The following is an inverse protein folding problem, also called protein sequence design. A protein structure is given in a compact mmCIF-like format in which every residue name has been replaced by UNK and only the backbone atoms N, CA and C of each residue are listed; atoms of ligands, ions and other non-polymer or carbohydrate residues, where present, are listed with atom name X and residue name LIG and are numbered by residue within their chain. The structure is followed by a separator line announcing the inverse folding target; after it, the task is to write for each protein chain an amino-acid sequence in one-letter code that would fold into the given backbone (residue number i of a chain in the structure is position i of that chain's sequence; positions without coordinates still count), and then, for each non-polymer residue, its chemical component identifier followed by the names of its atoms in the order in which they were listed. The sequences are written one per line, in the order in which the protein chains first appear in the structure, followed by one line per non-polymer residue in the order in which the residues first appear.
data_IF_492550490561
#
_entry.id   IF_492550490561
#
_cell.length_a   1.000
_cell.length_b   1.000
_cell.length_c   1.000
_cell.angle_alpha   90.00
_cell.angle_beta   90.00
_cell.angle_gamma   90.00
#
_symmetry.space_group_name_H-M   'P 1'
#
loop_
_entity.id
_entity.type
_entity.pdbx_description
1 polymer ?
#
# COMPACT_ATOMS: atom_id res chain seq x y z
N UNK A 1 -18.76 3.23 -14.20
CA UNK A 1 -17.15 3.04 -14.57
C UNK A 1 -17.01 1.54 -14.40
N UNK A 2 -17.22 0.44 -15.73
CA UNK A 2 -17.08 -0.71 -16.03
C UNK A 2 -16.07 -1.51 -14.79
N UNK A 3 -16.54 -1.97 -14.07
CA UNK A 3 -16.24 -2.46 -12.41
C UNK A 3 -15.02 -4.21 -12.83
N UNK A 4 -14.91 -4.34 -14.32
CA UNK A 4 -14.77 -5.69 -14.29
C UNK A 4 -13.46 -5.99 -14.42
N UNK A 5 -12.58 -7.30 -13.87
CA UNK A 5 -11.37 -7.17 -13.97
C UNK A 5 -10.56 -7.03 -15.11
N UNK A 6 -9.36 -6.48 -15.31
CA UNK A 6 -8.49 -6.11 -16.05
C UNK A 6 -8.44 -7.78 -17.06
N UNK A 7 -8.32 -8.90 -15.84
CA UNK A 7 -7.83 -10.36 -16.52
C UNK A 7 -9.61 -10.64 -17.85
N UNK A 8 -10.65 -10.10 -17.16
CA UNK A 8 -11.76 -10.33 -18.28
C UNK A 8 -11.94 -9.90 -19.52
N UNK A 9 -10.85 -8.53 -19.66
CA UNK A 9 -10.86 -7.62 -20.95
C UNK A 9 -11.04 -8.20 -22.38
N UNK A 10 -11.99 -8.06 -22.86
CA UNK A 10 -12.10 -8.61 -24.65
C UNK A 10 -10.60 -8.30 -25.25
N UNK A 11 -10.13 -7.44 -25.05
CA UNK A 11 -8.60 -6.70 -25.29
C UNK A 11 -7.45 -8.09 -25.17
N UNK A 12 -6.74 -8.86 -25.45
CA UNK A 12 -6.15 -9.87 -24.93
C UNK A 12 -4.43 -9.14 -24.33
N UNK A 13 -4.44 -7.93 -25.21
CA UNK A 13 -2.87 -7.61 -24.26
C UNK A 13 -3.30 -7.00 -22.85
N UNK A 14 -4.31 -6.48 -22.88
CA UNK A 14 -5.39 -5.89 -21.44
C UNK A 14 -4.90 -7.02 -20.42
N UNK A 15 -5.58 -8.07 -20.97
CA UNK A 15 -5.69 -9.73 -20.40
C UNK A 15 -4.26 -10.16 -19.68
N UNK A 16 -3.46 -10.09 -20.38
CA UNK A 16 -1.82 -9.75 -20.44
C UNK A 16 -0.96 -8.89 -19.29
N UNK A 17 -1.99 -7.80 -19.16
CA UNK A 17 -0.85 -6.97 -18.64
C UNK A 17 -1.12 -7.27 -17.11
N UNK A 18 -1.87 -8.21 -16.54
CA UNK A 18 -1.83 -7.96 -15.19
C UNK A 18 0.13 -8.63 -14.41
N UNK A 19 0.42 -9.51 -15.15
CA UNK A 19 2.22 -10.00 -15.07
C UNK A 19 2.84 -9.06 -15.24
N UNK A 20 2.47 -8.45 -16.11
CA UNK A 20 3.43 -7.39 -16.63
C UNK A 20 3.70 -5.92 -15.80
N UNK A 21 2.09 -5.86 -14.92
CA UNK A 21 2.49 -4.93 -13.79
C UNK A 21 3.00 -5.38 -12.34
N UNK A 22 3.20 -6.76 -12.62
CA UNK A 22 3.36 -7.41 -10.79
C UNK A 22 4.80 -7.24 -11.07
N UNK A 23 5.24 -7.74 -12.29
CA UNK A 23 7.05 -7.70 -12.55
C UNK A 23 7.79 -6.47 -12.65
N UNK A 24 6.90 -5.14 -13.13
CA UNK A 24 6.85 -3.70 -12.80
C UNK A 24 7.00 -3.18 -11.55
N UNK A 25 6.06 -3.77 -10.81
CA UNK A 25 5.89 -3.51 -9.46
C UNK A 25 7.12 -3.84 -8.32
N UNK A 26 7.76 -5.40 -8.83
CA UNK A 26 8.63 -6.03 -8.16
C UNK A 26 9.75 -5.19 -8.36
N UNK A 27 10.34 -4.86 -9.65
CA UNK A 27 11.32 -4.18 -10.03
C UNK A 27 12.13 -2.56 -9.12
N UNK A 28 10.27 -2.21 -9.35
CA UNK A 28 9.95 -0.33 -8.59
C UNK A 28 10.41 -0.75 -7.45
N UNK A 29 10.13 -1.57 -6.42
CA UNK A 29 10.39 -1.99 -4.93
C UNK A 29 11.99 -2.67 -4.83
N UNK A 30 12.51 -3.07 -5.38
CA UNK A 30 14.00 -3.30 -5.84
C UNK A 30 14.76 -2.00 -5.91
N UNK A 31 14.04 -1.74 -6.62
CA UNK A 31 14.82 -0.10 -7.21
C UNK A 31 14.80 0.80 -5.83
N UNK A 32 14.17 0.91 -5.58
CA UNK A 32 13.38 1.67 -4.15
C UNK A 32 14.10 1.74 -3.15
N UNK A 33 14.66 0.65 -2.50
CA UNK A 33 15.50 -0.05 -1.69
C UNK A 33 16.65 0.03 -2.27
N UNK A 34 17.41 -0.13 -3.02
CA UNK A 34 18.42 0.54 -3.68
C UNK A 34 18.85 2.02 -3.69
N UNK A 35 18.09 3.10 -3.61
CA UNK A 35 18.19 4.27 -3.68
C UNK A 35 17.73 5.19 -2.91
N UNK A 36 16.65 4.31 -2.32
CA UNK A 36 16.02 5.13 -0.29
C UNK A 36 15.11 5.57 -1.04
N UNK A 37 14.08 5.63 -2.22
CA UNK A 37 13.34 6.45 -2.94
C UNK A 37 12.13 5.53 -2.27
N UNK A 38 10.75 6.72 -1.75
CA UNK A 38 9.71 6.27 -1.43
C UNK A 38 9.05 5.72 -2.43
N UNK A 39 8.31 5.06 -1.96
CA UNK A 39 6.82 4.09 -3.01
C UNK A 39 5.28 5.05 -2.63
N UNK A 40 4.93 5.91 -3.71
CA UNK A 40 3.38 6.29 -3.05
C UNK A 40 2.65 4.96 -3.61
N UNK A 41 1.33 4.87 -2.62
CA UNK A 41 0.39 4.07 -3.46
C UNK A 41 -1.14 4.73 -2.79
N UNK A 42 -1.77 5.08 -3.72
CA UNK A 42 -2.87 5.28 -3.37
C UNK A 42 -3.95 4.21 -3.17
N UNK A 43 -4.70 3.96 -2.33
CA UNK A 43 -5.92 3.36 -1.92
C UNK A 43 -6.78 3.82 -0.93
N UNK A 44 -8.03 3.90 -2.11
CA UNK A 44 -9.54 4.10 -1.56
C UNK A 44 -9.65 5.92 -1.37
N UNK A 45 -8.51 6.23 -2.00
CA UNK A 45 -8.43 7.45 -2.50
C UNK A 45 -7.32 8.41 -1.19
N UNK A 46 -6.86 7.47 -0.18
CA UNK A 46 -6.17 7.93 0.57
C UNK A 46 -4.41 8.05 -0.01
N UNK A 47 -3.54 8.39 -0.06
CA UNK A 47 -2.05 8.70 -0.70
C UNK A 47 -1.03 8.37 0.66
N UNK A 48 -0.37 7.14 0.58
CA UNK A 48 0.47 6.16 1.30
C UNK A 48 1.51 6.13 0.64
N UNK A 49 2.89 6.71 2.14
CA UNK A 49 3.88 6.79 1.34
C UNK A 49 4.73 5.71 1.61
N UNK A 50 5.00 4.90 1.39
CA UNK A 50 5.47 3.25 1.56
C UNK A 50 7.66 4.04 1.36
N UNK A 51 8.01 3.97 2.71
CA UNK A 51 9.62 3.78 2.88
C UNK A 51 10.56 2.90 2.73
N UNK A 52 11.55 1.77 1.56
CA UNK A 52 11.90 1.09 1.41
C UNK A 52 12.66 0.81 3.61
N UNK A 53 12.13 -0.09 3.71
CA UNK A 53 13.12 -0.49 4.97
C UNK A 53 14.79 -0.83 4.73
N UNK A 54 15.33 -0.53 5.21
CA UNK A 54 16.68 -1.12 4.47
C UNK A 54 17.10 -1.99 5.35
N UNK A 55 16.86 -2.37 6.62
CA UNK A 55 16.52 -3.37 7.72
C UNK A 55 16.21 -4.87 6.56
N UNK A 56 16.58 -5.94 6.95
CA UNK A 56 15.99 -6.79 5.65
C UNK A 56 14.72 -7.51 6.56
N UNK A 57 14.18 -8.27 5.40
CA UNK A 57 12.95 -9.32 5.85
C UNK A 57 11.66 -8.81 5.88
N UNK A 58 10.62 -8.94 4.99
CA UNK A 58 9.24 -8.99 5.30
C UNK A 58 8.85 -7.30 5.54
N UNK A 59 7.59 -7.14 4.24
CA UNK A 59 6.93 -6.12 4.30
C UNK A 59 6.00 -6.63 5.51
N UNK A 60 6.01 -6.43 6.79
CA UNK A 60 4.56 -5.79 7.05
C UNK A 60 3.51 -4.86 7.07
N UNK A 61 2.88 -5.45 6.28
CA UNK A 61 1.23 -4.17 6.27
C UNK A 61 1.19 -3.81 7.70
N UNK A 62 1.85 -2.35 8.13
CA UNK A 62 2.23 -1.73 8.84
C UNK A 62 0.92 -0.78 9.22
N UNK A 63 -0.58 -1.07 9.04
CA UNK A 63 -1.34 -0.36 9.91
C UNK A 63 -1.10 0.42 11.07
N UNK A 64 -0.51 1.16 11.07
CA UNK A 64 -0.61 2.06 12.25
C UNK A 64 -2.05 2.97 12.64
N UNK A 65 -3.00 1.92 12.91
CA UNK A 65 -3.98 2.50 13.43
C UNK A 65 -4.34 2.80 14.71
N UNK A 66 -4.14 3.85 15.28
CA UNK A 66 -5.45 4.49 16.30
C UNK A 66 -4.31 4.08 17.95
N UNK A 67 -3.40 4.87 18.07
CA UNK A 67 -3.26 5.26 19.42
C UNK A 67 -3.09 6.63 19.96
N UNK A 68 -4.25 6.89 20.44
CA UNK A 68 -4.45 8.36 21.60
C UNK A 68 -4.86 9.54 21.10
N UNK A 69 -5.80 10.04 21.46
CA UNK A 69 -6.52 11.16 21.98
C UNK A 69 -7.15 10.94 23.78
N UNK A 70 -6.09 10.94 24.52
CA UNK A 70 -7.16 11.19 25.55
C UNK A 70 -8.09 11.59 26.24
N UNK A 71 -9.39 11.53 27.09
CA UNK A 71 -10.00 12.64 27.50
C UNK A 71 -10.43 12.23 28.71
N UNK A 72 -9.77 12.11 30.10
CA UNK A 72 -10.83 12.78 31.28
C UNK A 72 -11.13 11.42 32.07
N UNK A 73 -10.60 11.09 32.55
CA UNK A 73 -11.35 10.49 34.37
C UNK A 73 -12.07 11.71 34.73
N UNK A 74 -13.50 11.41 34.90
CA UNK A 74 -14.37 12.30 35.86
C UNK A 74 -14.58 11.81 37.13
N UNK A 75 -14.49 11.21 37.92
CA UNK A 75 -14.60 11.21 39.25
C UNK A 75 -15.99 10.86 39.51
N UNK A 76 -16.10 10.07 40.83
CA UNK A 76 -17.53 9.95 40.92
C UNK A 76 -18.23 10.57 42.17
N UNK A 77 -19.12 10.08 42.72
CA UNK A 77 -19.69 10.82 44.06
C UNK A 77 -20.91 11.61 43.45
N UNK A 78 -22.15 11.01 43.76
CA UNK A 78 -23.05 11.03 44.45
C UNK A 78 -24.57 9.98 44.58
#
# INVERSE_FOLDING_TARGET
MNKQPIETARDADLRLSPQAMQRAARRARELAAQTGTAIVVSRDGVIEHIHPRLDAKGSSVQSKGAARLGARKTTGWH
#
